data_IF_155837593915
#
_entry.id   IF_155837593915
#
_cell.length_a   1.000
_cell.length_b   1.000
_cell.length_c   1.000
_cell.angle_alpha   90.00
_cell.angle_beta   90.00
_cell.angle_gamma   90.00
#
_symmetry.space_group_name_H-M   'P 1'
#
loop_
_entity.id
_entity.type
_entity.pdbx_description
1 polymer ?
#
# COMPACT_ATOMS: atom_id res chain seq x y z
N UNK A 1 24.65 -1.97 -22.72
CA UNK A 1 23.45 -2.14 -21.74
C UNK A 1 22.06 -2.18 -22.79
N UNK A 2 21.41 -2.58 -22.88
CA UNK A 2 20.01 -2.05 -23.77
C UNK A 2 19.83 -1.01 -22.74
N UNK A 3 19.14 0.24 -24.02
CA UNK A 3 18.74 1.13 -23.36
C UNK A 3 16.96 0.39 -22.79
N UNK A 4 17.14 1.39 -22.03
CA UNK A 4 15.84 1.53 -21.11
C UNK A 4 14.73 2.34 -21.55
N UNK A 5 13.62 1.36 -22.55
CA UNK A 5 12.30 2.21 -22.94
C UNK A 5 11.63 2.80 -21.78
N UNK A 6 11.47 4.10 -21.78
CA UNK A 6 10.85 4.74 -20.15
C UNK A 6 9.34 5.24 -21.00
N UNK A 7 8.78 5.25 -21.89
CA UNK A 7 7.98 5.35 -22.75
C UNK A 7 7.12 3.71 -22.36
N UNK A 8 7.23 2.49 -22.62
CA UNK A 8 6.56 1.60 -22.68
C UNK A 8 6.59 1.17 -20.87
N UNK A 9 7.53 1.09 -20.12
CA UNK A 9 7.62 1.37 -18.59
C UNK A 9 6.31 2.22 -17.99
N UNK A 10 6.30 3.47 -18.17
CA UNK A 10 5.35 4.08 -17.99
C UNK A 10 3.97 3.44 -18.53
N UNK A 11 3.54 3.36 -19.42
CA UNK A 11 1.92 2.62 -20.22
C UNK A 11 2.23 1.58 -19.25
N UNK A 12 2.75 0.61 -18.92
CA UNK A 12 2.65 -1.01 -18.47
C UNK A 12 2.20 -0.45 -16.86
N UNK A 13 2.95 0.91 -16.47
CA UNK A 13 2.63 1.00 -14.98
C UNK A 13 1.40 2.33 -15.07
N UNK A 14 1.01 2.63 -15.54
CA UNK A 14 -0.11 3.21 -16.18
C UNK A 14 -1.56 2.14 -16.14
N UNK A 15 -1.12 0.85 -16.66
CA UNK A 15 -1.99 -0.63 -16.82
C UNK A 15 -2.10 -0.87 -15.42
N UNK A 16 -1.19 -1.38 -14.77
CA UNK A 16 -0.96 -2.10 -13.89
C UNK A 16 -1.57 -0.89 -12.59
N UNK A 17 -1.52 0.16 -12.67
CA UNK A 17 -2.53 1.56 -11.44
C UNK A 17 -4.00 1.14 -11.81
N UNK A 18 -4.36 1.05 -12.88
CA UNK A 18 -5.41 1.27 -13.11
C UNK A 18 -6.36 -0.27 -13.26
N UNK A 19 -5.67 -1.41 -13.53
CA UNK A 19 -6.33 -2.51 -13.36
C UNK A 19 -6.13 -3.37 -12.34
N UNK A 20 -5.48 -2.98 -11.89
CA UNK A 20 -4.85 -3.56 -10.10
C UNK A 20 -4.37 -2.84 -8.69
N UNK A 21 -3.75 -1.97 -9.00
CA UNK A 21 -3.45 -1.09 -7.90
C UNK A 21 -5.41 -0.41 -7.28
N UNK A 22 -5.81 0.12 -8.23
CA UNK A 22 -6.47 1.19 -7.76
C UNK A 22 -8.12 0.54 -7.26
N UNK A 23 -8.78 -0.58 -7.58
CA UNK A 23 -9.83 -1.51 -6.81
C UNK A 23 -8.86 -1.88 -4.97
N UNK A 24 -7.87 -2.21 -4.84
CA UNK A 24 -7.24 -2.56 -3.61
C UNK A 24 -6.99 -1.33 -2.79
N UNK A 25 -7.00 -0.58 -3.59
CA UNK A 25 -6.96 0.96 -2.92
C UNK A 25 -7.82 1.25 -2.40
N UNK A 26 -8.97 1.21 -3.12
CA UNK A 26 -10.09 1.79 -2.80
C UNK A 26 -11.17 0.86 -1.73
N UNK A 27 -10.67 -0.61 -1.33
CA UNK A 27 -11.08 -1.76 -0.64
C UNK A 27 -9.87 -1.30 0.62
N UNK A 28 -8.80 -0.77 0.59
CA UNK A 28 -8.16 -0.22 1.77
C UNK A 28 -8.97 0.89 2.43
N UNK A 29 -9.43 1.53 1.79
CA UNK A 29 -9.53 3.17 2.35
C UNK A 29 -11.18 2.76 3.42
N UNK A 30 -11.33 1.90 2.69
CA UNK A 30 -12.71 1.12 3.77
C UNK A 30 -12.56 0.94 5.01
N UNK A 31 -11.58 -0.16 5.17
CA UNK A 31 -10.96 -0.56 6.44
C UNK A 31 -10.28 0.59 7.58
N UNK A 32 -11.11 0.69 8.60
CA UNK A 32 -10.79 1.48 9.66
C UNK A 32 -9.52 1.38 10.75
N UNK A 33 -8.75 1.04 9.61
CA UNK A 33 -7.44 0.61 10.12
C UNK A 33 -6.36 1.79 10.85
N UNK A 34 -6.88 2.12 12.25
CA UNK A 34 -6.40 3.26 13.02
C UNK A 34 -5.22 2.79 14.00
N UNK A 35 -4.03 3.83 13.73
CA UNK A 35 -3.38 3.50 14.43
C UNK A 35 -3.40 3.17 16.02
N UNK A 36 -2.23 2.34 17.19
CA UNK A 36 -3.06 2.13 18.20
C UNK A 36 -2.67 3.03 19.67
N UNK A 37 -2.36 4.67 18.69
CA UNK A 37 -2.55 5.63 19.55
C UNK A 37 -3.78 6.24 19.33
N UNK A 38 -4.19 5.64 18.91
CA UNK A 38 -6.01 6.55 18.57
C UNK A 38 -7.19 5.42 18.82
N UNK A 39 -6.86 4.56 19.02
CA UNK A 39 -7.78 2.93 18.73
C UNK A 39 -7.10 1.93 19.99
N UNK A 40 -7.38 1.79 21.25
CA UNK A 40 -6.77 1.02 22.50
C UNK A 40 -6.96 -0.09 22.10
N UNK A 41 -8.34 -0.64 21.77
CA UNK A 41 -8.87 -2.20 21.36
C UNK A 41 -8.36 -2.51 19.92
N UNK A 42 -7.15 -1.67 19.66
CA UNK A 42 -7.28 -2.60 17.79
C UNK A 42 -6.74 -3.60 17.69
N UNK A 43 -6.64 -3.84 18.49
CA UNK A 43 -6.08 -6.03 18.61
C UNK A 43 -7.52 -6.49 18.49
N UNK A 44 -8.23 -6.28 19.44
CA UNK A 44 -9.59 -6.48 19.28
C UNK A 44 -10.35 -6.68 18.22
N UNK A 45 -10.35 -5.30 17.67
CA UNK A 45 -11.00 -4.99 16.30
C UNK A 45 -10.68 -5.99 15.28
N UNK A 46 -9.45 -5.62 15.04
CA UNK A 46 -8.56 -6.68 13.88
C UNK A 46 -8.58 -5.98 13.02
N UNK A 47 -8.50 -4.90 12.58
CA UNK A 47 -9.06 -4.01 11.62
C UNK A 47 -7.35 -3.46 10.75
N UNK A 48 -6.32 -3.81 11.49
CA UNK A 48 -4.99 -4.17 10.95
C UNK A 48 -4.62 -5.07 10.53
N UNK A 49 -5.11 -6.54 11.05
CA UNK A 49 -5.17 -7.67 10.37
C UNK A 49 -5.81 -7.86 9.14
N UNK A 50 -7.04 -7.09 8.87
CA UNK A 50 -7.74 -6.60 7.92
C UNK A 50 -7.04 -6.04 6.68
N UNK A 51 -6.11 -5.39 6.85
CA UNK A 51 -5.43 -4.05 6.20
C UNK A 51 -4.52 -5.11 5.91
N UNK A 52 -3.28 -6.15 6.10
CA UNK A 52 -2.02 -6.65 5.98
C UNK A 52 -3.35 -8.08 4.87
N UNK A 53 -4.57 -8.81 5.28
CA UNK A 53 -4.70 -9.81 4.55
C UNK A 53 -5.26 -9.16 3.19
N UNK A 54 -5.44 -7.94 3.02
CA UNK A 54 -6.31 -7.25 1.72
C UNK A 54 -4.65 -7.48 1.33
N UNK A 55 -3.80 -6.81 1.36
CA UNK A 55 -2.31 -6.29 1.13
C UNK A 55 -1.55 -7.82 0.42
N UNK A 56 -1.96 -8.97 1.05
CA UNK A 56 -1.67 -9.99 0.87
C UNK A 56 -2.15 -10.29 -0.11
N UNK A 57 -3.90 -10.85 -0.44
CA UNK A 57 -4.07 -10.99 -1.61
C UNK A 57 -4.14 -9.69 -2.85
N UNK A 58 -3.83 -8.92 -2.71
CA UNK A 58 -3.73 -7.95 -3.65
C UNK A 58 -2.23 -8.81 -4.32
N UNK A 59 -1.06 -8.78 -3.62
CA UNK A 59 0.44 -8.95 -3.99
C UNK A 59 0.24 -10.39 -4.91
N UNK A 60 -0.61 -11.65 -3.96
CA UNK A 60 -0.77 -12.96 -5.14
C UNK A 60 -1.47 -12.60 -6.11
N UNK A 61 -1.97 -11.81 -6.65
CA UNK A 61 -2.41 -11.19 -8.02
C UNK A 61 -1.54 -10.80 -8.75
N UNK A 62 -0.35 -10.48 -8.32
CA UNK A 62 1.05 -9.98 -9.09
C UNK A 62 1.83 -10.83 -10.08
N UNK A 63 2.05 -10.57 -10.98
CA UNK A 63 2.95 -11.65 -11.68
C UNK A 63 4.89 -11.52 -11.16
N UNK A 64 4.68 -11.52 -10.55
CA UNK A 64 6.33 -10.87 -9.67
C UNK A 64 6.87 -12.35 -9.43
N UNK A 65 7.77 -13.04 -10.27
CA UNK A 65 8.89 -13.66 -10.14
C UNK A 65 9.53 -14.35 -8.65
N UNK A 66 9.93 -14.59 -7.72
CA UNK A 66 10.33 -14.76 -6.97
C UNK A 66 10.36 -13.59 -5.43
N UNK A 67 9.12 -13.46 -5.90
CA UNK A 67 8.69 -12.92 -4.15
C UNK A 67 8.00 -14.04 -3.31
N UNK A 68 7.88 -13.23 -1.95
CA UNK A 68 7.53 -14.04 -0.73
C UNK A 68 7.23 -12.72 0.24
N UNK A 69 6.11 -13.32 0.89
CA UNK A 69 5.59 -12.37 1.73
C UNK A 69 5.70 -13.06 3.47
N UNK A 70 5.93 -12.48 4.58
CA UNK A 70 6.02 -12.42 5.61
C UNK A 70 5.48 -11.80 6.58
N UNK A 71 4.14 -12.41 7.47
CA UNK A 71 3.78 -11.60 8.78
C UNK A 71 4.19 -11.77 9.69
N UNK A 72 4.79 -10.74 10.37
CA UNK A 72 5.43 -11.09 11.60
C UNK A 72 4.78 -10.61 12.70
N UNK A 73 4.54 -11.27 13.33
CA UNK A 73 3.49 -10.91 14.82
C UNK A 73 4.53 -11.15 16.27
N UNK A 74 4.21 -10.16 17.31
CA UNK A 74 4.69 -10.24 18.64
C UNK A 74 4.04 -9.47 19.56
N UNK A 75 3.57 -10.36 20.27
CA UNK A 75 2.42 -9.82 21.57
C UNK A 75 2.61 -8.58 21.86
N UNK A 76 1.52 -8.16 21.53
CA UNK A 76 1.02 -6.64 21.89
C UNK A 76 2.21 -5.78 21.23
N UNK A 77 2.54 -6.21 20.04
CA UNK A 77 2.53 -5.14 18.72
C UNK A 77 2.17 -5.25 17.34
N UNK A 78 1.88 -4.25 16.77
CA UNK A 78 1.26 -4.05 15.39
C UNK A 78 1.59 -5.23 14.41
N UNK A 79 1.00 -5.91 13.55
CA UNK A 79 1.56 -6.61 12.72
C UNK A 79 2.56 -6.23 11.35
N UNK A 80 3.50 -6.69 11.07
CA UNK A 80 4.74 -6.16 9.94
C UNK A 80 4.83 -6.79 8.98
N UNK A 81 4.36 -6.85 7.64
CA UNK A 81 4.53 -7.34 6.88
C UNK A 81 5.65 -7.58 5.99
N UNK A 82 6.38 -8.01 5.65
CA UNK A 82 7.54 -8.04 4.63
C UNK A 82 7.80 -8.40 3.47
N UNK A 83 8.03 -7.90 2.19
CA UNK A 83 7.65 -8.49 0.96
C UNK A 83 8.93 -8.49 0.60
N UNK A 84 9.86 -9.70 0.07
CA UNK A 84 10.90 -10.06 -0.79
C UNK A 84 10.99 -10.37 -2.36
N UNK A 85 11.65 -9.52 -2.80
CA UNK A 85 11.66 -10.34 -4.18
C UNK A 85 13.04 -10.16 -4.87
N UNK A 86 13.31 -11.66 -5.16
CA UNK A 86 14.48 -11.47 -5.66
C UNK A 86 15.08 -11.08 -6.67
N UNK A 87 15.97 -10.05 -6.33
CA UNK A 87 16.49 -9.71 -8.06
C UNK A 87 17.68 -10.88 -8.50
N UNK A 88 18.22 -10.19 -9.84
CA UNK A 88 19.29 -10.98 -10.49
C UNK A 88 20.26 -10.00 -10.67
N UNK A 89 21.04 -9.06 -10.19
CA UNK A 89 21.93 -8.51 -9.81
C UNK A 89 22.51 -8.08 -8.48
N UNK A 90 23.67 -7.62 -8.41
CA UNK A 90 24.36 -6.97 -7.02
C UNK A 90 23.39 -6.00 -6.49
N UNK A 91 23.27 -5.68 -5.12
CA UNK A 91 22.70 -4.76 -4.70
C UNK A 91 21.23 -5.18 -3.75
N UNK A 92 21.05 -4.28 -2.81
CA UNK A 92 19.52 -4.63 -2.15
C UNK A 92 18.86 -2.80 -1.95
N UNK A 93 17.47 -3.02 -2.20
CA UNK A 93 16.74 -1.21 -2.13
C UNK A 93 15.72 -2.07 -1.06
N UNK A 94 15.57 -0.54 -0.36
CA UNK A 94 14.46 -1.15 0.91
C UNK A 94 13.79 -0.36 0.33
N UNK A 95 12.04 -0.34 0.51
CA UNK A 95 10.59 0.48 0.39
C UNK A 95 10.25 -0.09 2.11
N UNK A 96 9.61 1.15 2.40
CA UNK A 96 9.39 1.35 3.43
C UNK A 96 8.21 2.08 3.30
N UNK A 97 6.60 1.41 4.59
CA UNK A 97 5.30 2.30 4.29
C UNK A 97 4.83 2.12 5.45
N UNK A 98 3.76 2.31 5.71
CA UNK A 98 3.04 2.05 6.36
C UNK A 98 1.28 2.38 6.34
N UNK A 99 0.68 0.96 6.93
CA UNK A 99 -0.36 0.98 6.69
C UNK A 99 -1.61 1.57 7.71
N UNK A 100 -1.45 1.86 8.93
CA UNK A 100 -1.91 2.29 9.68
C UNK A 100 -2.52 3.70 9.33
N UNK A 101 -3.80 4.13 10.05
CA UNK A 101 -4.15 5.98 9.61
C UNK A 101 -4.91 6.02 10.51
N UNK A 102 -4.81 7.82 10.73
CA UNK A 102 -4.80 8.62 11.66
C UNK A 102 -6.47 8.19 11.61
N UNK A 103 -7.10 9.17 13.22
CA UNK A 103 -8.80 9.06 13.07
C UNK A 103 -8.79 10.45 12.36
N UNK A 104 -10.57 10.60 11.75
CA UNK A 104 -11.06 10.85 11.27
C UNK A 104 -10.91 12.38 11.73
N UNK A 105 -11.22 13.42 10.43
CA UNK A 105 -11.12 15.16 10.99
C UNK A 105 -12.66 15.10 10.28
N UNK A 106 -12.78 16.18 10.89
CA UNK A 106 -14.11 17.01 10.44
C UNK A 106 -13.91 18.19 8.96
N UNK A 107 -15.33 18.32 8.32
CA UNK A 107 -15.44 18.99 7.56
C UNK A 107 -15.57 18.37 5.89
N UNK A 108 -15.33 16.81 5.76
CA UNK A 108 -15.65 16.20 4.80
C UNK A 108 -16.74 16.94 3.74
N UNK A 109 -16.46 17.02 2.38
CA UNK A 109 -17.49 17.38 1.54
C UNK A 109 -18.76 16.39 1.01
N UNK A 110 -19.91 17.33 0.63
CA UNK A 110 -20.78 16.21 0.50
C UNK A 110 -20.52 14.79 -0.28
N UNK A 111 -21.14 13.74 0.02
CA UNK A 111 -20.40 12.16 -0.32
C UNK A 111 -19.22 11.79 -0.37
N UNK A 112 -18.48 12.53 0.50
CA UNK A 112 -17.49 12.02 1.27
C UNK A 112 -17.23 11.63 2.37
N UNK A 113 -15.71 10.77 2.90
CA UNK A 113 -15.82 10.27 4.18
C UNK A 113 -14.49 9.85 4.80
N UNK A 114 -14.00 9.30 6.14
CA UNK A 114 -12.74 9.30 6.12
C UNK A 114 -12.73 8.02 5.80
N UNK A 115 -13.84 6.58 5.15
CA UNK A 115 -13.75 5.31 5.02
C UNK A 115 -14.40 5.40 3.25
N UNK A 116 -14.87 6.58 2.96
CA UNK A 116 -15.63 6.32 1.49
C UNK A 116 -14.29 6.44 0.18
N UNK A 117 -14.45 5.43 -0.47
CA UNK A 117 -13.34 5.65 -1.77
C UNK A 117 -13.95 6.42 -3.06
N UNK A 118 -12.99 7.73 -3.15
CA UNK A 118 -13.81 8.58 -4.33
C UNK A 118 -13.18 8.85 -5.08
N UNK A 119 -13.26 8.09 -6.52
CA UNK A 119 -12.13 8.62 -7.59
C UNK A 119 -13.15 10.23 -8.48
N UNK A 120 -12.23 10.86 -8.31
CA UNK A 120 -12.37 12.06 -8.91
C UNK A 120 -11.81 12.58 -10.29
N UNK A 121 -10.73 11.89 -10.58
CA UNK A 121 -9.83 11.94 -11.63
C UNK A 121 -9.26 10.49 -12.16
N UNK A 122 -9.10 10.24 -13.43
CA UNK A 122 -7.96 9.08 -13.83
C UNK A 122 -6.73 9.03 -13.40
N UNK A 123 -6.40 8.00 -12.54
CA UNK A 123 -5.01 8.16 -11.57
C UNK A 123 -5.71 8.40 -10.21
N UNK A 124 -6.56 9.08 -9.72
CA UNK A 124 -6.49 9.55 -8.25
C UNK A 124 -7.82 8.81 -7.70
N UNK A 125 -6.78 8.55 -6.46
CA UNK A 125 -8.12 7.68 -5.22
C UNK A 125 -8.15 9.61 -4.34
N UNK A 126 -8.95 10.06 -4.23
CA UNK A 126 -9.07 11.17 -3.66
C UNK A 126 -10.14 11.07 -2.45
N UNK A 127 -9.38 11.35 -1.22
CA UNK A 127 -9.98 11.21 -0.23
C UNK A 127 -9.98 10.19 1.30
N UNK A 128 -9.74 10.26 2.15
CA UNK A 128 -9.52 8.94 3.41
C UNK A 128 -8.30 9.27 4.09
N UNK A 129 -8.87 8.67 5.29
CA UNK A 129 -7.36 9.52 6.53
C UNK A 129 -6.21 9.17 5.75
N UNK A 130 -5.44 10.20 6.02
CA UNK A 130 -3.82 10.46 5.56
C UNK A 130 -3.32 9.04 5.83
N UNK A 131 -3.39 8.04 4.42
CA UNK A 131 -2.43 6.56 4.74
C UNK A 131 -0.69 7.58 4.27
N UNK A 132 0.14 7.17 4.35
CA UNK A 132 1.83 7.44 3.59
C UNK A 132 1.92 6.34 2.81
N UNK A 133 0.69 5.68 1.69
CA UNK A 133 0.89 4.84 0.66
C UNK A 133 1.94 5.22 0.16
N UNK A 134 3.77 6.02 0.15
CA UNK A 134 4.33 6.53 -0.62
C UNK A 134 5.66 5.57 -0.74
N UNK A 135 5.62 4.86 -1.69
CA UNK A 135 6.81 3.92 -2.28
C UNK A 135 7.56 5.37 -2.44
N UNK A 136 8.82 5.36 -1.78
CA UNK A 136 9.67 6.34 -1.95
C UNK A 136 11.30 5.52 -2.85
N UNK A 137 11.04 5.76 -4.51
CA UNK A 137 12.34 5.23 -5.14
C UNK A 137 13.15 5.87 -5.20
N UNK A 138 14.42 5.23 -4.25
CA UNK A 138 15.86 5.80 -4.80
C UNK A 138 16.35 4.96 -5.36
N UNK A 139 16.56 5.06 -6.72
CA UNK A 139 17.92 4.56 -7.36
C UNK A 139 18.92 5.13 -6.74
N UNK A 140 19.84 4.23 -6.28
CA UNK A 140 21.67 4.98 -6.03
C UNK A 140 22.17 3.63 -7.62
N UNK A 141 22.67 4.31 -8.14
CA UNK A 141 23.43 3.71 -8.98
C UNK A 141 25.02 4.81 -9.05
N UNK A 142 25.56 4.36 -8.05
CA UNK A 142 27.14 4.80 -8.16
C UNK A 142 28.18 3.79 -8.02
N UNK A 143 29.41 3.28 -8.51
CA UNK A 143 30.22 4.04 -9.34
C UNK A 143 30.50 2.90 -10.84
#
# INVERSE_FOLDING_TARGET
>A
MASIDLEAIHAWVDEQWESHALGSLAEFIEIPALSPAFDEDWAAHGYLDDTIDLFLKWLGTLPMKGMSCNVHRIEGRTPVLTVTIEGSGDGEVLFYSHLDKQPPFTGWSEGKGPWIPVREDPGSMVEGVSTTGTVVTSASSRF
#
